data_IF_303970637674
#
_entry.id   IF_303970637674
#
_cell.length_a   1.000
_cell.length_b   1.000
_cell.length_c   1.000
_cell.angle_alpha   90.00
_cell.angle_beta   90.00
_cell.angle_gamma   90.00
#
_symmetry.space_group_name_H-M   'P 1'
#
loop_
_entity.id
_entity.type
_entity.pdbx_description
1 polymer ?
#
# COMPACT_ATOMS: atom_id res chain seq x y z
N UNK A 1 4.74 4.61 -15.23
CA UNK A 1 3.77 4.33 -14.35
C UNK A 1 4.32 4.30 -12.73
N UNK A 2 3.10 4.95 -12.17
CA UNK A 2 3.78 5.37 -10.88
C UNK A 2 3.70 4.16 -9.89
N UNK A 3 4.07 4.29 -8.89
CA UNK A 3 3.74 3.23 -7.41
C UNK A 3 3.48 4.61 -5.89
N UNK A 4 3.26 3.60 -4.98
CA UNK A 4 2.45 4.03 -4.17
C UNK A 4 3.17 2.86 -3.05
N UNK A 5 4.19 3.38 -2.25
CA UNK A 5 4.84 2.56 -1.13
C UNK A 5 3.80 2.61 0.83
N UNK A 6 3.38 1.76 0.65
CA UNK A 6 2.75 1.19 1.75
C UNK A 6 3.50 1.23 3.28
N UNK A 7 3.38 1.62 3.90
CA UNK A 7 4.10 0.84 4.78
C UNK A 7 3.67 0.12 5.88
N UNK A 8 2.18 0.58 6.13
CA UNK A 8 1.47 0.38 7.34
C UNK A 8 0.65 -1.32 6.72
N UNK A 9 0.52 -2.83 7.50
CA UNK A 9 0.13 -3.96 6.98
C UNK A 9 -1.19 -4.21 6.87
N UNK A 10 -1.46 -2.90 7.86
CA UNK A 10 -3.29 -3.67 7.92
C UNK A 10 -3.51 -2.43 6.66
N UNK A 11 -3.03 -1.29 6.51
CA UNK A 11 -3.55 -0.40 5.63
C UNK A 11 -3.53 -1.47 4.23
N UNK A 12 -2.23 -2.18 3.69
CA UNK A 12 -2.06 -2.86 2.52
C UNK A 12 -3.11 -4.01 2.30
N UNK A 13 -3.59 -4.73 3.55
CA UNK A 13 -4.54 -5.34 3.57
C UNK A 13 -5.84 -4.87 3.34
N UNK A 14 -6.34 -4.05 3.48
CA UNK A 14 -7.29 -3.31 3.02
C UNK A 14 -7.57 -3.49 1.63
N UNK A 15 -6.60 -2.66 1.32
CA UNK A 15 -6.28 -2.60 -0.58
C UNK A 15 -6.42 -3.61 -0.88
N UNK A 16 -5.82 -4.96 -1.12
CA UNK A 16 -6.26 -6.29 -1.45
C UNK A 16 -6.99 -6.59 -0.93
N UNK A 17 -8.11 -6.65 0.12
CA UNK A 17 -9.43 -6.91 -0.70
C UNK A 17 -10.14 -5.94 -1.30
N UNK A 18 -9.53 -5.05 -1.39
CA UNK A 18 -10.25 -3.91 -2.72
C UNK A 18 -10.07 -4.27 -3.65
N UNK A 19 -9.52 -5.52 -4.58
CA UNK A 19 -8.93 -6.30 -5.26
C UNK A 19 -7.52 -5.26 -5.90
N UNK A 20 -6.96 -4.72 -4.74
CA UNK A 20 -5.39 -4.40 -5.86
C UNK A 20 -4.42 -5.23 -5.28
N UNK A 21 -3.33 -5.24 -6.30
CA UNK A 21 -2.32 -6.42 -6.14
C UNK A 21 -0.86 -5.36 -5.67
N UNK A 22 0.24 -6.03 -4.84
CA UNK A 22 1.14 -6.08 -4.59
C UNK A 22 1.82 -6.38 -5.86
N UNK A 23 2.67 -5.18 -6.39
CA UNK A 23 3.84 -5.54 -7.63
C UNK A 23 4.76 -5.66 -7.22
N UNK A 24 5.31 -5.42 -5.96
CA UNK A 24 6.67 -5.67 -5.17
C UNK A 24 7.05 -5.42 -3.83
N UNK A 25 7.66 -5.96 -3.29
CA UNK A 25 7.77 -5.59 -2.00
C UNK A 25 9.29 -5.85 -1.28
N UNK A 26 9.45 -4.87 -0.57
CA UNK A 26 10.57 -3.85 -0.27
C UNK A 26 10.57 -4.51 1.29
N UNK A 27 11.97 -4.43 1.82
CA UNK A 27 12.20 -4.46 3.20
C UNK A 27 12.49 -3.18 3.68
N UNK A 28 11.89 -3.05 4.84
CA UNK A 28 12.04 -1.62 5.46
C UNK A 28 12.87 -1.69 6.32
N UNK A 29 14.49 -0.98 6.10
CA UNK A 29 15.76 -1.16 6.86
C UNK A 29 15.49 -0.53 8.10
N UNK A 30 14.26 0.28 8.52
CA UNK A 30 14.10 1.07 9.80
C UNK A 30 13.07 0.80 11.21
N UNK A 31 12.82 -0.67 10.59
CA UNK A 31 11.35 -1.32 11.39
C UNK A 31 12.39 -2.91 11.08
N UNK A 32 12.45 -3.71 12.36
CA UNK A 32 13.11 -4.70 12.46
C UNK A 32 11.39 -5.34 12.06
N UNK A 33 11.33 -6.40 11.14
CA UNK A 33 10.46 -7.42 10.50
C UNK A 33 9.85 -6.73 9.44
N UNK A 34 10.16 -4.72 9.42
CA UNK A 34 9.34 -4.33 8.69
C UNK A 34 9.31 -4.70 7.31
N UNK A 35 8.05 -4.22 6.51
CA UNK A 35 7.97 -4.67 4.98
C UNK A 35 6.94 -3.39 4.57
N UNK A 36 7.95 -3.30 3.18
CA UNK A 36 6.93 -2.16 2.20
C UNK A 36 6.17 -2.64 1.17
N UNK A 37 5.20 -2.63 1.24
CA UNK A 37 4.42 -2.77 0.54
C UNK A 37 3.93 -2.14 -1.01
N UNK A 38 4.67 -2.54 -2.08
CA UNK A 38 4.14 -1.51 -3.38
C UNK A 38 3.38 -1.87 -4.09
N UNK A 39 2.82 -1.06 -4.44
CA UNK A 39 1.16 -1.25 -5.38
C UNK A 39 1.46 0.19 -6.36
N UNK A 40 0.29 -0.18 -7.83
CA UNK A 40 0.39 0.68 -8.63
C UNK A 40 -0.75 2.28 -8.09
N UNK A 41 0.01 3.08 -8.58
CA UNK A 41 -0.81 4.39 -8.13
C UNK A 41 -1.66 4.76 -9.25
N UNK A 42 -2.56 4.31 -9.01
CA UNK A 42 -4.30 4.56 -10.03
C UNK A 42 -4.59 5.81 -9.32
N UNK A 43 -5.92 6.66 -10.13
CA UNK A 43 -6.65 7.77 -9.72
C UNK A 43 -7.31 6.75 -9.05
N UNK A 44 -8.19 5.65 -8.70
CA UNK A 44 -8.95 4.93 -8.14
C UNK A 44 -8.48 4.56 -6.46
N UNK A 45 -6.84 3.91 -6.70
CA UNK A 45 -6.22 3.57 -5.82
C UNK A 45 -6.17 4.91 -5.17
N UNK A 46 -5.73 6.13 -5.54
CA UNK A 46 -5.47 7.17 -4.90
C UNK A 46 -6.61 7.93 -3.95
N UNK A 47 -7.94 7.32 -4.53
CA UNK A 47 -9.16 7.68 -3.98
C UNK A 47 -9.76 6.78 -2.93
N UNK A 48 -9.71 5.23 -3.33
CA UNK A 48 -9.61 4.17 -2.30
C UNK A 48 -8.59 4.59 -1.14
N UNK A 49 -7.38 5.29 -1.02
CA UNK A 49 -6.34 5.29 -0.01
C UNK A 49 -6.76 6.63 0.27
N UNK A 50 -6.87 7.45 0.52
CA UNK A 50 -7.50 8.50 0.86
C UNK A 50 -8.65 8.14 1.55
N UNK A 51 -9.80 7.43 1.12
CA UNK A 51 -10.76 6.97 2.45
C UNK A 51 -10.88 6.30 2.97
N UNK A 52 -9.40 5.41 3.08
CA UNK A 52 -9.15 4.46 3.85
C UNK A 52 -8.24 4.94 5.25
N UNK A 53 -7.40 6.16 5.09
CA UNK A 53 -6.67 6.95 5.51
C UNK A 53 -7.66 8.19 6.14
N UNK A 54 -8.91 8.83 5.77
CA UNK A 54 -9.78 9.95 5.64
C UNK A 54 -10.08 9.33 7.57
N UNK A 55 -10.35 10.47 8.00
CA UNK A 55 -10.91 10.23 9.48
C UNK A 55 -11.89 11.04 9.91
#
# INVERSE_FOLDING_TARGET
METKLIFNSFLAKQLLSRGYQIIDLLKDHKRKDGVVFVFEETEKFKKDLEELTAK
#
